data_IF_788888534443
#
_entry.id   IF_788888534443
#
_cell.length_a   1.000
_cell.length_b   1.000
_cell.length_c   1.000
_cell.angle_alpha   90.00
_cell.angle_beta   90.00
_cell.angle_gamma   90.00
#
_symmetry.space_group_name_H-M   'P 1'
#
loop_
_entity.id
_entity.type
_entity.pdbx_description
1 polymer ?
#
# COMPACT_ATOMS: atom_id res chain seq x y z
N UNK A 1 10.41 25.66 23.32
CA UNK A 1 10.06 25.63 22.04
C UNK A 1 9.70 24.54 21.11
N UNK A 2 9.33 23.73 20.87
CA UNK A 2 9.25 22.16 20.31
C UNK A 2 9.13 22.35 18.42
N UNK A 3 10.15 21.71 18.34
CA UNK A 3 10.33 21.27 16.67
C UNK A 3 9.12 20.44 16.06
N UNK A 4 8.30 20.81 16.29
CA UNK A 4 7.12 19.98 16.10
C UNK A 4 6.19 19.69 15.14
N UNK A 5 6.11 21.02 14.30
CA UNK A 5 4.67 21.44 14.15
C UNK A 5 5.55 22.29 12.51
N UNK A 6 6.17 21.95 11.85
CA UNK A 6 6.22 22.35 10.20
C UNK A 6 5.00 21.45 9.29
N UNK A 7 4.80 22.18 8.59
CA UNK A 7 3.87 21.76 7.63
C UNK A 7 4.42 20.62 6.62
N UNK A 8 4.04 19.37 6.51
CA UNK A 8 4.93 18.69 5.48
C UNK A 8 4.49 19.22 4.01
N UNK A 9 6.11 19.30 2.99
CA UNK A 9 5.81 19.56 1.81
C UNK A 9 4.58 18.87 0.78
N UNK A 10 4.19 19.55 -0.02
CA UNK A 10 3.24 19.32 -0.86
C UNK A 10 3.88 18.81 -2.02
N UNK A 11 3.30 17.03 -2.31
CA UNK A 11 3.91 16.34 -3.31
C UNK A 11 3.64 16.31 -4.70
N UNK A 12 4.31 16.65 -5.92
CA UNK A 12 4.12 16.61 -7.28
C UNK A 12 4.54 15.34 -7.67
N UNK A 13 3.73 15.29 -8.78
CA UNK A 13 4.25 13.84 -9.06
C UNK A 13 4.23 14.38 -10.73
N UNK A 14 5.71 13.74 -11.55
CA UNK A 14 5.82 14.03 -12.65
C UNK A 14 5.50 12.75 -13.74
N UNK A 15 4.65 13.21 -14.83
CA UNK A 15 4.17 12.09 -15.82
C UNK A 15 4.79 12.48 -16.80
N UNK A 16 5.58 11.61 -17.69
CA UNK A 16 6.40 11.55 -19.21
C UNK A 16 7.15 13.20 -19.03
N UNK A 17 7.72 13.32 -18.09
CA UNK A 17 8.94 14.47 -17.93
C UNK A 17 10.09 14.28 -18.17
N UNK A 18 11.02 14.48 -19.03
CA UNK A 18 12.07 13.98 -19.09
C UNK A 18 13.28 14.18 -18.04
N UNK A 19 14.11 13.61 -18.30
CA UNK A 19 14.82 13.20 -16.64
C UNK A 19 16.29 14.73 -16.46
N UNK A 20 16.30 15.44 -17.79
CA UNK A 20 17.25 16.23 -17.14
C UNK A 20 15.91 18.01 -16.73
N UNK A 21 14.73 17.60 -17.50
CA UNK A 21 13.27 18.85 -16.97
C UNK A 21 13.05 18.37 -15.54
N UNK A 22 13.38 17.26 -14.94
CA UNK A 22 13.05 16.41 -13.54
C UNK A 22 14.19 16.96 -13.21
N UNK A 23 15.26 17.10 -13.21
CA UNK A 23 16.55 17.30 -12.28
C UNK A 23 16.19 18.70 -11.88
N UNK A 24 16.31 19.56 -13.31
CA UNK A 24 16.23 20.94 -12.76
C UNK A 24 15.17 21.40 -12.10
N UNK A 25 14.03 20.62 -12.23
CA UNK A 25 12.55 20.90 -10.97
C UNK A 25 13.25 20.62 -9.60
N UNK A 26 13.86 19.72 -9.89
CA UNK A 26 14.27 19.27 -8.29
C UNK A 26 15.12 20.64 -7.82
N UNK A 27 16.31 20.59 -8.27
CA UNK A 27 17.07 22.06 -8.17
C UNK A 27 16.53 23.27 -7.96
N UNK A 28 15.68 23.79 -8.82
CA UNK A 28 14.38 24.52 -8.77
C UNK A 28 13.49 24.84 -7.21
N UNK A 29 13.13 23.46 -7.06
CA UNK A 29 12.08 23.57 -5.96
C UNK A 29 12.88 23.79 -4.55
N UNK A 30 14.40 22.84 -4.27
CA UNK A 30 15.40 22.99 -3.41
C UNK A 30 15.45 24.47 -3.36
N UNK A 31 15.77 25.18 -4.32
CA UNK A 31 16.15 26.53 -4.17
C UNK A 31 15.36 27.49 -3.84
N UNK A 32 13.77 27.01 -4.18
CA UNK A 32 12.70 27.96 -3.62
C UNK A 32 12.21 27.34 -2.74
N UNK A 33 12.28 26.73 -2.19
CA UNK A 33 12.13 25.92 -0.71
C UNK A 33 11.81 27.09 0.80
N UNK A 34 12.44 28.47 0.46
CA UNK A 34 12.35 29.40 1.28
C UNK A 34 11.15 30.43 0.85
N UNK A 35 11.07 30.35 -0.32
CA UNK A 35 10.39 31.50 -0.88
C UNK A 35 8.64 30.80 -1.42
N UNK A 36 8.47 29.40 -0.94
CA UNK A 36 7.44 28.72 -2.17
C UNK A 36 6.48 28.53 -0.38
N UNK A 37 5.88 28.85 -0.35
CA UNK A 37 5.13 28.40 1.30
C UNK A 37 3.43 28.17 0.51
N UNK A 38 2.84 26.74 0.41
CA UNK A 38 3.94 25.37 1.44
C UNK A 38 5.20 25.21 0.68
N UNK A 39 5.81 24.34 0.88
CA UNK A 39 6.74 24.02 0.46
C UNK A 39 6.45 22.55 -0.52
N UNK A 40 6.93 22.68 -1.86
CA UNK A 40 7.17 21.45 -2.65
C UNK A 40 8.03 20.62 -2.75
N UNK A 41 7.99 19.39 -3.07
CA UNK A 41 8.89 18.02 -3.49
C UNK A 41 8.36 17.46 -4.59
N UNK A 42 9.44 16.99 -5.30
CA UNK A 42 8.89 15.78 -6.41
C UNK A 42 8.65 14.00 -5.41
N UNK A 43 7.82 14.16 -6.11
CA UNK A 43 8.02 12.22 -5.73
C UNK A 43 9.23 11.76 -5.70
N UNK A 44 10.00 11.29 -4.57
CA UNK A 44 10.89 10.55 -4.21
C UNK A 44 10.77 8.74 -4.95
N UNK A 45 9.82 8.20 -4.29
CA UNK A 45 9.35 6.85 -4.88
C UNK A 45 7.99 6.99 -5.49
N UNK A 46 7.78 5.19 -6.52
CA UNK A 46 6.84 4.96 -6.67
C UNK A 46 5.72 5.24 -5.14
N UNK A 47 4.48 5.85 -5.14
CA UNK A 47 4.07 5.46 -4.23
C UNK A 47 3.93 6.78 -2.87
N UNK A 48 4.59 7.93 -3.27
CA UNK A 48 4.79 9.20 -2.88
C UNK A 48 3.17 9.35 -3.50
N UNK A 49 2.24 9.91 -2.79
CA UNK A 49 0.80 10.38 -3.22
C UNK A 49 1.05 12.19 -3.60
N UNK A 50 0.86 12.33 -5.32
CA UNK A 50 0.61 13.90 -5.48
C UNK A 50 -0.56 14.41 -5.31
N UNK A 51 0.30 15.32 -4.52
CA UNK A 51 -1.08 16.81 -4.10
C UNK A 51 -1.27 17.38 -6.04
N UNK A 52 -0.37 17.59 -6.62
CA UNK A 52 -0.85 17.75 -7.91
C UNK A 52 0.19 17.03 -8.89
N UNK A 53 -0.48 16.59 -10.25
CA UNK A 53 0.03 15.72 -10.89
C UNK A 53 0.65 16.82 -12.17
N UNK A 54 1.95 16.81 -12.79
CA UNK A 54 2.62 17.55 -14.09
C UNK A 54 2.59 16.89 -14.86
N UNK A 55 2.21 17.03 -16.08
CA UNK A 55 1.91 16.51 -17.50
C UNK A 55 2.62 16.57 -18.76
N UNK A 56 3.50 16.43 -19.04
CA UNK A 56 4.29 16.40 -20.35
C UNK A 56 3.32 16.09 -21.66
N UNK A 57 2.46 17.55 -21.85
CA UNK A 57 1.71 17.59 -23.13
C UNK A 57 2.42 17.77 -24.42
N UNK A 58 3.54 17.89 -24.80
CA UNK A 58 4.49 18.39 -25.50
C UNK A 58 4.48 16.79 -26.12
N UNK A 59 4.57 15.54 -25.05
CA UNK A 59 4.84 14.42 -25.46
C UNK A 59 3.61 12.99 -25.91
N UNK A 60 3.47 12.27 -26.86
CA UNK A 60 2.42 11.55 -26.81
C UNK A 60 1.80 11.05 -26.03
N UNK A 61 2.76 10.46 -25.04
CA UNK A 61 1.94 9.74 -24.43
C UNK A 61 1.80 10.88 -22.98
N UNK A 62 2.13 11.88 -22.76
CA UNK A 62 1.49 12.69 -21.74
C UNK A 62 0.12 12.93 -22.46
N UNK A 63 -0.30 13.89 -23.42
CA UNK A 63 -1.48 14.09 -24.27
C UNK A 63 -2.35 12.97 -23.94
N UNK A 64 -1.75 11.59 -24.14
CA UNK A 64 -2.72 10.37 -24.09
C UNK A 64 -2.94 10.20 -22.42
N UNK A 65 -2.16 10.50 -21.41
CA UNK A 65 -2.48 10.58 -20.21
C UNK A 65 -3.60 11.75 -19.67
N UNK A 66 -3.35 12.93 -20.19
CA UNK A 66 -3.98 13.92 -20.28
C UNK A 66 -5.98 14.21 -20.47
N UNK A 67 -5.81 13.14 -21.54
CA UNK A 67 -6.67 12.95 -21.99
C UNK A 67 -8.16 11.46 -21.42
N UNK A 68 -7.07 10.42 -21.02
CA UNK A 68 -7.74 9.52 -20.77
C UNK A 68 -7.69 8.71 -19.29
N UNK A 69 -7.12 9.67 -18.68
CA UNK A 69 -6.80 9.60 -17.02
C UNK A 69 -7.71 10.29 -15.92
N UNK A 70 -8.30 9.44 -15.23
CA UNK A 70 -9.15 10.69 -14.31
C UNK A 70 -8.25 10.89 -13.26
N UNK A 71 -7.92 11.53 -12.53
CA UNK A 71 -6.41 11.95 -11.49
C UNK A 71 -7.46 11.55 -10.25
N UNK A 72 -8.65 11.39 -10.02
CA UNK A 72 -9.94 11.44 -8.60
C UNK A 72 -9.68 12.23 -8.16
N UNK A 73 -9.77 14.20 -8.65
CA UNK A 73 -9.80 14.94 -8.58
C UNK A 73 -8.49 15.63 -7.51
N UNK A 74 -7.65 15.20 -8.00
CA UNK A 74 -5.96 15.38 -8.31
C UNK A 74 -6.02 16.59 -8.95
N UNK A 75 -5.51 17.41 -8.71
CA UNK A 75 -4.92 18.70 -9.87
C UNK A 75 -4.22 18.64 -10.67
N UNK A 76 -4.19 19.10 -12.22
CA UNK A 76 -3.25 18.81 -13.23
C UNK A 76 -3.14 19.78 -14.02
N UNK A 77 -1.86 19.80 -13.27
CA UNK A 77 -0.96 20.94 -14.16
C UNK A 77 -0.41 20.34 -16.04
N UNK A 78 -0.61 20.94 -16.98
CA UNK A 78 0.04 21.00 -17.79
C UNK A 78 1.64 21.61 -18.08
N UNK A 79 2.31 20.69 -18.21
CA UNK A 79 3.87 21.19 -19.19
C UNK A 79 4.00 21.15 -20.35
N UNK A 80 4.21 22.45 -21.40
CA UNK A 80 4.29 22.43 -22.60
C UNK A 80 5.10 23.63 -22.95
N UNK A 81 5.16 23.97 -24.16
CA UNK A 81 5.70 25.06 -25.16
C UNK A 81 4.46 26.07 -24.99
N UNK A 82 3.28 25.60 -25.22
CA UNK A 82 2.14 26.58 -25.64
C UNK A 82 1.52 26.66 -24.34
N UNK A 83 0.56 27.46 -24.09
CA UNK A 83 -0.76 27.73 -23.42
C UNK A 83 -1.44 26.18 -23.84
N UNK A 84 -2.06 25.16 -22.71
CA UNK A 84 -2.96 24.22 -23.58
C UNK A 84 -4.26 24.76 -22.89
N UNK A 85 -5.16 25.47 -23.30
CA UNK A 85 -6.80 25.68 -23.51
C UNK A 85 -7.70 25.36 -22.32
N UNK A 86 -7.31 23.14 -22.66
CA UNK A 86 -7.96 22.56 -21.79
C UNK A 86 -7.35 22.53 -20.04
N UNK A 87 -6.56 23.27 -19.80
CA UNK A 87 -5.89 23.17 -18.93
C UNK A 87 -5.75 24.03 -18.09
N UNK A 88 -6.38 24.20 -16.96
CA UNK A 88 -6.73 24.91 -15.63
C UNK A 88 -5.25 25.79 -15.14
N UNK A 89 -4.28 25.08 -15.10
CA UNK A 89 -2.88 25.61 -15.60
C UNK A 89 -1.86 25.09 -16.30
N UNK A 90 -1.24 25.48 -16.73
CA UNK A 90 -0.18 25.60 -17.26
C UNK A 90 1.08 26.47 -16.73
N UNK A 91 2.30 25.30 -17.09
CA UNK A 91 3.47 25.58 -16.76
C UNK A 91 4.30 25.44 -17.81
N UNK A 92 5.19 26.35 -18.30
CA UNK A 92 5.62 26.96 -19.98
C UNK A 92 6.85 26.37 -19.87
N UNK A 93 7.26 26.07 -20.75
CA UNK A 93 8.72 25.27 -21.24
C UNK A 93 9.57 26.81 -22.03
N UNK A 94 10.45 27.21 -21.49
CA UNK A 94 11.07 26.42 -20.88
C UNK A 94 10.92 26.87 -19.20
N UNK A 95 11.75 25.67 -18.52
CA UNK A 95 10.55 26.20 -17.17
C UNK A 95 11.31 27.45 -16.55
N UNK A 96 10.62 28.48 -15.69
CA UNK A 96 10.89 29.60 -15.25
C UNK A 96 10.67 29.65 -13.72
N UNK A 97 11.64 30.27 -12.94
CA UNK A 97 11.16 30.12 -11.52
C UNK A 97 10.33 31.45 -11.35
N UNK A 98 10.20 32.52 -11.81
CA UNK A 98 9.23 33.24 -11.33
C UNK A 98 8.70 33.97 -12.98
N UNK A 99 7.65 35.01 -12.61
CA UNK A 99 6.54 35.54 -13.99
C UNK A 99 5.37 34.71 -14.41
N UNK A 100 4.96 35.50 -15.36
CA UNK A 100 3.83 34.50 -16.35
C UNK A 100 4.07 32.87 -16.29
N UNK A 101 2.71 32.06 -16.19
CA UNK A 101 3.13 30.81 -16.46
C UNK A 101 4.55 29.56 -15.89
N UNK A 102 5.25 30.57 -15.03
CA UNK A 102 5.98 30.07 -14.14
C UNK A 102 5.84 28.93 -13.16
N UNK A 103 6.78 28.19 -12.49
CA UNK A 103 7.15 27.30 -11.16
C UNK A 103 6.54 27.78 -9.79
N UNK A 104 6.79 28.80 -9.77
CA UNK A 104 6.23 29.64 -8.49
C UNK A 104 4.75 30.06 -8.85
N UNK A 105 4.66 30.64 -9.68
CA UNK A 105 2.79 31.04 -9.54
C UNK A 105 2.29 30.04 -9.88
N UNK A 106 2.63 29.25 -10.61
CA UNK A 106 1.46 27.57 -10.90
C UNK A 106 1.71 26.84 -9.45
N UNK A 107 2.32 26.78 -8.72
CA UNK A 107 2.32 26.19 -7.79
C UNK A 107 2.08 26.95 -6.43
N UNK A 108 1.59 28.18 -6.34
CA UNK A 108 1.23 28.69 -5.20
C UNK A 108 -0.26 28.63 -5.81
N UNK A 109 -1.01 28.79 -7.21
CA UNK A 109 -2.09 28.76 -7.69
C UNK A 109 -2.98 27.16 -7.16
N UNK A 110 -2.11 25.95 -7.16
CA UNK A 110 -2.61 25.24 -7.18
C UNK A 110 -2.44 24.65 -5.81
N UNK A 111 -1.56 25.23 -4.76
CA UNK A 111 -1.32 25.11 -3.62
C UNK A 111 -2.97 26.03 -2.74
N UNK A 112 -2.98 27.08 -3.37
CA UNK A 112 -4.34 27.65 -2.71
C UNK A 112 -5.34 27.23 -3.68
N UNK A 113 -5.76 26.78 -4.42
CA UNK A 113 -6.59 25.89 -4.62
C UNK A 113 -7.32 24.63 -4.08
N UNK A 114 -6.08 23.52 -3.27
CA UNK A 114 -6.14 22.35 -2.76
C UNK A 114 -6.27 22.90 -1.17
N UNK A 115 -5.92 24.20 -0.73
CA UNK A 115 -6.56 24.61 0.56
C UNK A 115 -8.16 25.15 0.16
N UNK A 116 -8.44 25.62 -0.39
CA UNK A 116 -9.86 26.12 -0.50
C UNK A 116 -10.71 24.82 -1.04
N UNK A 117 -10.12 23.74 -1.59
CA UNK A 117 -10.81 22.56 -1.52
C UNK A 117 -10.61 21.69 -1.12
N UNK A 118 -10.11 21.98 0.20
CA UNK A 118 -9.76 21.46 1.53
C UNK A 118 -11.87 21.68 2.31
N UNK A 119 -12.30 20.60 2.24
CA UNK A 119 -13.89 20.69 2.85
C UNK A 119 -13.89 21.61 4.21
N UNK A 120 -14.92 22.70 4.09
CA UNK A 120 -14.51 23.68 5.27
C UNK A 120 -14.93 22.33 6.65
N UNK A 121 -14.87 22.99 7.96
CA UNK A 121 -14.22 22.11 9.01
C UNK A 121 -15.89 21.39 8.95
N UNK A 122 -16.19 20.46 8.79
CA UNK A 122 -17.22 19.56 8.80
C UNK A 122 -16.35 18.36 9.36
N UNK A 123 -16.48 18.41 10.87
CA UNK A 123 -15.49 17.37 11.33
C UNK A 123 -16.44 15.78 11.22
N UNK A 124 -15.25 15.37 10.10
CA UNK A 124 -16.06 14.01 9.52
C UNK A 124 -15.51 12.62 10.53
N UNK A 125 -17.16 12.32 10.29
CA UNK A 125 -16.97 11.57 11.78
C UNK A 125 -16.34 9.87 10.79
N UNK A 126 -15.05 10.49 10.68
CA UNK A 126 -13.79 9.38 10.23
C UNK A 126 -14.61 7.94 11.35
N UNK A 127 -14.79 6.83 11.10
CA UNK A 127 -15.21 5.68 11.95
C UNK A 127 -13.21 5.38 11.59
N UNK A 128 -12.70 5.52 12.79
CA UNK A 128 -11.50 4.99 12.94
C UNK A 128 -11.39 3.52 12.61
N UNK A 129 -10.36 2.40 11.72
CA UNK A 129 -10.10 1.62 11.50
C UNK A 129 -8.74 1.54 11.42
N UNK A 130 -7.77 0.28 11.94
CA UNK A 130 -6.51 -0.37 11.42
C UNK A 130 -6.53 -0.73 9.98
N UNK A 131 -5.13 -0.33 9.67
CA UNK A 131 -5.16 -0.31 7.85
C UNK A 131 -5.51 -2.09 7.83
N UNK A 132 -5.03 -2.73 9.18
CA UNK A 132 -5.06 -4.41 8.53
C UNK A 132 -6.81 -4.67 8.31
N UNK A 133 -7.80 -3.66 9.07
CA UNK A 133 -9.55 -3.92 9.08
C UNK A 133 -9.77 -3.37 7.58
N UNK A 134 -9.21 -2.10 7.21
CA UNK A 134 -9.34 -1.68 5.73
C UNK A 134 -8.96 -2.94 4.36
N UNK A 135 -7.63 -3.51 4.87
CA UNK A 135 -7.08 -4.70 3.94
C UNK A 135 -8.70 -5.75 3.97
N UNK A 136 -8.76 -6.38 5.09
CA UNK A 136 -10.13 -7.19 5.11
C UNK A 136 -11.35 -7.06 4.92
N UNK A 137 -11.50 -5.80 4.56
CA UNK A 137 -12.96 -5.07 4.15
C UNK A 137 -12.61 -5.22 2.49
N UNK A 138 -11.91 -4.71 2.02
CA UNK A 138 -11.22 -4.52 0.19
C UNK A 138 -11.27 -6.20 -0.16
N UNK A 139 -10.61 -7.60 0.86
CA UNK A 139 -10.50 -8.23 0.13
C UNK A 139 -11.94 -9.36 0.16
N UNK A 140 -12.85 -8.75 0.95
CA UNK A 140 -14.30 -9.20 0.83
C UNK A 140 -15.18 -8.51 -0.09
N UNK A 141 -14.93 -7.38 -0.71
CA UNK A 141 -15.63 -6.88 -1.70
C UNK A 141 -15.56 -8.28 -3.01
N UNK A 142 -16.62 -8.65 -3.45
CA UNK A 142 -16.98 -8.95 -4.65
C UNK A 142 -16.09 -8.29 -6.06
N UNK A 143 -15.61 -7.44 -6.03
CA UNK A 143 -15.16 -6.28 -7.27
C UNK A 143 -13.67 -5.82 -6.22
N UNK A 144 -13.07 -5.01 -7.52
CA UNK A 144 -11.54 -4.51 -7.43
C UNK A 144 -12.28 -3.36 -6.42
N UNK A 145 -11.27 -3.68 -5.16
CA UNK A 145 -11.17 -1.96 -4.19
C UNK A 145 -10.00 -1.10 -3.31
N UNK A 146 -9.69 -0.12 -4.20
CA UNK A 146 -8.46 0.76 -3.31
C UNK A 146 -8.52 0.98 -2.02
N UNK A 147 -7.56 0.72 -1.21
CA UNK A 147 -7.26 1.23 0.59
C UNK A 147 -6.80 2.26 -0.16
N UNK A 148 -7.97 3.43 0.19
CA UNK A 148 -6.96 4.90 -0.04
C UNK A 148 -6.84 5.34 1.97
N UNK A 149 -5.67 5.43 1.74
CA UNK A 149 -5.53 6.62 3.31
C UNK A 149 -5.57 8.02 2.73
N UNK A 150 -5.50 9.30 4.02
CA UNK A 150 -5.50 10.49 3.75
C UNK A 150 -4.13 10.74 2.61
N UNK A 151 -2.75 10.03 2.72
CA UNK A 151 -2.20 10.36 2.04
C UNK A 151 -2.23 9.77 0.63
N UNK A 152 -3.80 9.12 -0.15
CA UNK A 152 -3.91 8.57 -0.87
C UNK A 152 -3.91 6.88 -1.00
N UNK A 153 -3.45 6.19 -2.34
CA UNK A 153 -3.77 5.03 -3.04
C UNK A 153 -2.83 4.08 -2.24
N UNK A 154 -3.16 3.46 -1.14
CA UNK A 154 -2.28 2.22 -0.47
C UNK A 154 -1.82 0.93 -1.34
N UNK A 155 -2.63 0.64 -1.71
CA UNK A 155 -3.41 -0.68 -2.82
C UNK A 155 -4.54 -1.06 -3.04
N UNK A 156 -4.21 -1.63 -4.09
CA UNK A 156 -5.26 -2.40 -4.70
C UNK A 156 -5.79 -3.66 -4.70
N UNK A 157 -7.17 -4.05 -3.96
CA UNK A 157 -7.02 -5.24 -4.14
C UNK A 157 -8.18 -5.78 -5.02
N UNK A 158 -7.91 -7.04 -5.83
CA UNK A 158 -8.75 -7.56 -6.91
C UNK A 158 -9.17 -8.91 -6.41
N UNK A 159 -10.32 -8.89 -5.57
CA UNK A 159 -10.59 -10.72 -5.03
C UNK A 159 -10.60 -11.74 -5.53
N UNK A 160 -11.62 -11.16 -7.05
CA UNK A 160 -11.54 -12.27 -8.27
C UNK A 160 -10.62 -12.48 -9.42
N UNK A 161 -9.95 -11.60 -9.59
CA UNK A 161 -8.68 -12.16 -10.30
C UNK A 161 -7.38 -12.91 -8.74
N UNK A 162 -7.76 -13.25 -7.72
CA UNK A 162 -6.64 -13.47 -7.25
C UNK A 162 -5.44 -12.74 -6.92
N UNK A 163 -5.48 -11.25 -7.20
CA UNK A 163 -3.97 -10.14 -7.13
C UNK A 163 -4.55 -9.47 -6.41
N UNK A 164 -3.35 -8.07 -5.86
CA UNK A 164 -3.64 -7.16 -5.61
C UNK A 164 -2.01 -6.16 -5.89
N UNK A 165 -2.56 -5.02 -6.27
CA UNK A 165 -1.39 -4.17 -6.78
C UNK A 165 -1.24 -3.30 -5.34
N UNK A 166 0.24 -2.80 -5.46
CA UNK A 166 0.82 -2.01 -4.90
C UNK A 166 2.73 -1.49 -5.64
N UNK A 167 2.48 0.01 -5.20
CA UNK A 167 3.82 0.46 -5.44
C UNK A 167 4.55 0.20 -4.13
N UNK A 168 4.28 -0.17 -2.94
CA UNK A 168 4.77 -0.43 -1.60
C UNK A 168 5.43 -1.68 -1.41
N UNK A 169 6.66 -1.62 -1.01
CA UNK A 169 7.66 -2.92 -0.81
C UNK A 169 6.84 -3.82 0.46
N UNK A 170 7.24 -4.64 0.15
CA UNK A 170 6.85 -6.23 1.27
C UNK A 170 7.39 -5.64 2.56
N UNK A 171 7.91 -5.08 2.72
CA UNK A 171 8.47 -4.36 4.35
C UNK A 171 7.65 -3.17 4.74
N UNK A 172 7.24 -1.90 3.80
CA UNK A 172 6.71 -1.19 3.75
C UNK A 172 4.84 -1.19 3.80
N UNK A 173 4.24 -2.10 3.19
CA UNK A 173 3.13 -3.18 3.45
C UNK A 173 3.00 -3.45 5.02
N UNK A 174 4.20 -4.44 5.27
CA UNK A 174 4.25 -4.77 6.50
C UNK A 174 4.13 -3.80 7.61
N UNK A 175 4.83 -2.66 7.73
CA UNK A 175 4.74 -2.44 9.04
C UNK A 175 3.33 -1.26 8.85
N UNK A 176 2.46 -0.97 7.86
CA UNK A 176 1.32 -0.26 7.93
C UNK A 176 0.17 -1.77 8.46
N UNK A 177 0.79 -2.87 7.79
CA UNK A 177 -0.47 -3.75 8.35
C UNK A 177 -0.12 -4.19 10.49
N UNK A 178 1.00 -4.04 10.24
CA UNK A 178 1.27 -3.61 12.20
C UNK A 178 0.90 -2.24 12.95
N UNK A 179 0.76 -1.73 12.02
CA UNK A 179 0.26 -0.17 12.72
C UNK A 179 -1.19 -0.45 13.34
N UNK A 180 -0.96 -0.35 14.37
CA UNK A 180 -2.49 -0.37 15.08
C UNK A 180 -2.54 1.45 15.73
N UNK A 181 -2.10 2.19 15.33
CA UNK A 181 -2.43 3.49 15.66
C UNK A 181 -3.01 4.39 14.57
N UNK A 182 -3.61 5.29 15.00
CA UNK A 182 -4.82 5.78 13.65
C UNK A 182 -4.09 6.07 12.60
N UNK A 183 -4.52 5.65 11.57
CA UNK A 183 -4.41 6.18 9.84
C UNK A 183 -5.68 6.56 9.66
N UNK A 184 -5.71 7.58 8.93
CA UNK A 184 -6.88 7.82 8.39
C UNK A 184 -7.33 7.18 6.84
N UNK A 185 -8.29 6.78 6.49
CA UNK A 185 -8.77 6.33 5.21
C UNK A 185 -9.77 5.47 5.26
N UNK A 186 -10.16 5.17 4.22
CA UNK A 186 -11.38 4.28 3.32
C UNK A 186 -10.84 3.23 2.16
N UNK A 187 -11.79 2.52 2.15
CA UNK A 187 -12.06 1.95 1.30
C UNK A 187 -13.30 2.27 0.05
N UNK A 188 -12.50 2.35 -1.36
CA UNK A 188 -13.24 2.75 -2.48
C UNK A 188 -13.35 2.09 -3.18
N UNK A 189 -14.20 1.89 -4.20
CA UNK A 189 -14.84 0.93 -5.20
C UNK A 189 -13.37 1.36 -6.21
N UNK A 190 -13.10 0.62 -7.04
CA UNK A 190 -12.68 0.93 -8.77
C UNK A 190 -13.42 0.86 -9.62
N UNK A 191 -12.96 2.48 -10.42
CA UNK A 191 -13.71 2.24 -11.88
C UNK A 191 -13.13 1.37 -12.76
N UNK A 192 -13.78 1.20 -13.50
CA UNK A 192 -13.21 0.07 -14.79
C UNK A 192 -11.99 -0.87 -14.51
N UNK A 193 -12.67 -1.67 -13.45
CA UNK A 193 -12.31 -2.73 -12.95
C UNK A 193 -11.07 -3.63 -14.02
N UNK A 194 -11.73 -3.89 -15.03
CA UNK A 194 -11.40 -4.53 -16.38
C UNK A 194 -10.23 -3.90 -16.98
N UNK A 195 -9.71 -3.03 -16.78
CA UNK A 195 -8.78 -1.97 -17.30
C UNK A 195 -7.77 -1.71 -16.37
N UNK A 196 -7.87 -2.20 -15.29
CA UNK A 196 -7.23 -1.97 -13.88
C UNK A 196 -5.80 -2.48 -14.20
N UNK A 197 -5.58 -3.57 -14.43
CA UNK A 197 -3.90 -4.61 -14.62
C UNK A 197 -3.20 -3.38 -15.87
N UNK A 198 -4.10 -3.25 -16.72
CA UNK A 198 -3.50 -2.30 -18.00
C UNK A 198 -2.42 -0.66 -17.68
N UNK A 199 -3.94 -0.49 -16.83
CA UNK A 199 -3.21 0.84 -16.01
C UNK A 199 -2.21 1.13 -15.29
N UNK A 200 -2.34 0.04 -14.57
CA UNK A 200 -1.12 0.18 -13.00
C UNK A 200 -0.21 -0.10 -13.88
N UNK A 201 -0.14 -1.52 -15.45
CA UNK A 201 1.59 -1.56 -15.49
C UNK A 201 1.84 -0.72 -16.23
N UNK A 202 1.32 0.19 -16.53
CA UNK A 202 1.69 1.35 -17.28
C UNK A 202 2.79 2.33 -16.27
N UNK A 203 2.32 2.17 -15.11
CA UNK A 203 3.56 2.58 -14.06
C UNK A 203 4.36 2.03 -13.65
N UNK A 204 4.50 0.48 -14.22
CA UNK A 204 5.38 -0.69 -13.86
C UNK A 204 4.83 -1.40 -12.28
N UNK A 205 3.58 -1.12 -11.68
CA UNK A 205 2.97 -1.78 -11.08
C UNK A 205 2.43 -3.01 -11.26
N UNK A 206 3.03 -4.26 -10.86
CA UNK A 206 2.74 -5.36 -11.35
C UNK A 206 2.10 -5.82 -10.34
N UNK A 207 0.68 -6.94 -10.85
CA UNK A 207 -0.02 -7.39 -9.89
C UNK A 207 0.77 -8.64 -8.73
N UNK A 208 0.67 -9.10 -7.71
CA UNK A 208 1.22 -9.90 -7.00
C UNK A 208 0.02 -11.05 -6.67
N UNK A 209 0.61 -12.22 -6.17
CA UNK A 209 -0.88 -12.99 -5.59
C UNK A 209 -1.50 -12.60 -4.05
N UNK A 210 -2.73 -12.48 -4.27
CA UNK A 210 -3.56 -11.81 -2.74
C UNK A 210 -2.97 -12.78 -1.53
N UNK A 211 -2.66 -14.26 -2.26
CA UNK A 211 -2.24 -14.85 -1.18
C UNK A 211 -1.02 -14.54 -0.16
N UNK A 212 -0.04 -13.50 -1.20
CA UNK A 212 0.88 -12.47 -0.37
C UNK A 212 0.17 -11.81 0.49
N UNK A 213 -0.70 -10.87 0.34
CA UNK A 213 -0.67 -10.02 1.02
C UNK A 213 -1.59 -10.53 2.40
N UNK A 214 -2.51 -11.55 1.97
CA UNK A 214 -3.51 -12.36 3.35
C UNK A 214 -2.41 -13.12 4.04
N UNK A 215 -1.22 -13.46 3.73
CA UNK A 215 -0.18 -14.09 4.44
C UNK A 215 0.42 -12.79 5.11
N UNK A 216 1.38 -11.95 4.66
CA UNK A 216 1.54 -10.89 5.63
C UNK A 216 0.29 -10.19 6.61
N UNK A 217 -0.44 -9.98 6.55
CA UNK A 217 -1.63 -9.64 7.33
C UNK A 217 -1.61 -10.45 8.01
N UNK A 218 -2.15 -11.88 8.25
CA UNK A 218 -1.87 -12.83 9.47
C UNK A 218 -0.51 -13.09 10.08
N UNK A 219 0.47 -12.66 9.78
CA UNK A 219 1.72 -12.97 10.00
C UNK A 219 2.45 -11.54 11.63
N UNK A 220 1.04 -10.45 11.33
CA UNK A 220 1.69 -8.86 11.84
C UNK A 220 0.34 -8.77 12.71
N UNK A 221 -0.71 -9.20 12.07
CA UNK A 221 -2.47 -8.29 12.85
C UNK A 221 -2.57 -8.96 14.34
N UNK A 222 -2.36 -10.37 14.34
CA UNK A 222 -2.57 -10.69 15.86
C UNK A 222 -1.86 -9.99 16.96
N UNK A 223 -0.74 -9.76 16.70
CA UNK A 223 0.70 -9.30 17.61
C UNK A 223 1.27 -10.49 18.57
N UNK A 224 1.17 -11.74 17.91
CA UNK A 224 1.39 -13.04 19.15
C UNK A 224 -0.31 -13.57 19.59
N UNK A 225 -1.04 -13.06 18.95
CA UNK A 225 -2.37 -13.69 19.29
C UNK A 225 -3.06 -13.71 18.60
N UNK A 226 -4.50 -15.30 18.67
CA UNK A 226 -5.06 -15.74 17.33
C UNK A 226 -6.08 -14.98 17.10
N UNK A 227 -6.27 -14.40 15.82
CA UNK A 227 -7.26 -13.63 15.16
C UNK A 227 -8.87 -14.36 15.09
N UNK A 228 -9.03 -15.31 15.96
CA UNK A 228 -10.38 -15.96 15.89
C UNK A 228 -10.55 -16.83 15.11
N UNK A 229 -10.09 -17.34 14.17
CA UNK A 229 -10.21 -18.20 12.84
C UNK A 229 -9.43 -19.87 13.78
N UNK A 230 -8.52 -19.85 14.59
CA UNK A 230 -8.71 -21.10 15.25
C UNK A 230 -8.18 -20.62 16.63
N UNK A 231 -8.79 -21.87 17.76
CA UNK A 231 -8.56 -21.42 19.26
C UNK A 231 -6.89 -22.62 19.57
N UNK A 232 -6.62 -21.51 20.22
CA UNK A 232 -5.42 -21.77 21.14
C UNK A 232 -5.08 -23.00 22.06
N UNK A 233 -6.09 -23.33 22.12
CA UNK A 233 -6.44 -24.83 22.78
C UNK A 233 -6.70 -25.87 22.00
N UNK A 234 -6.59 -26.19 20.87
CA UNK A 234 -7.23 -26.87 20.03
C UNK A 234 -5.89 -27.37 19.01
N UNK A 235 -5.32 -28.77 18.74
CA UNK A 235 -4.70 -28.90 17.83
C UNK A 235 -5.00 -28.33 16.45
N UNK A 236 -4.41 -28.02 15.56
CA UNK A 236 -4.32 -27.22 14.52
C UNK A 236 -3.11 -28.07 13.79
N UNK A 237 -3.60 -28.36 12.47
CA UNK A 237 -2.28 -28.68 11.43
C UNK A 237 -3.20 -28.23 9.79
N UNK A 238 -1.63 -28.27 8.85
CA UNK A 238 -2.04 -28.03 7.35
C UNK A 238 -2.81 -28.81 6.96
N UNK A 239 -3.29 -28.16 6.11
CA UNK A 239 -3.88 -29.36 4.58
C UNK A 239 -3.08 -29.28 3.70
N UNK A 240 -1.78 -27.89 3.25
CA UNK A 240 -0.83 -28.34 2.63
C UNK A 240 0.21 -27.39 2.72
N UNK A 241 0.97 -27.58 2.09
CA UNK A 241 2.22 -26.40 2.36
C UNK A 241 2.09 -25.23 2.10
N UNK A 242 2.67 -24.39 2.73
CA UNK A 242 2.24 -22.65 2.36
C UNK A 242 3.24 -22.32 1.12
N UNK A 243 3.05 -22.28 0.42
CA UNK A 243 4.28 -21.80 -1.14
C UNK A 243 5.00 -20.68 -1.03
N UNK A 244 6.20 -20.99 0.34
CA UNK A 244 7.15 -20.47 0.75
C UNK A 244 8.40 -19.93 -0.65
N UNK A 245 7.97 -20.34 -2.03
CA UNK A 245 8.84 -19.63 -3.23
C UNK A 245 7.86 -18.17 -3.81
N UNK A 246 6.83 -18.10 -2.88
CA UNK A 246 6.24 -16.70 -3.03
C UNK A 246 5.88 -16.00 -2.09
N UNK A 247 5.99 -16.52 -1.44
CA UNK A 247 5.70 -16.23 0.51
C UNK A 247 6.79 -15.88 0.96
N UNK A 248 6.84 -14.40 2.05
CA UNK A 248 7.70 -13.54 2.51
C UNK A 248 8.16 -15.25 3.86
N UNK A 249 8.86 -15.10 4.33
CA UNK A 249 9.06 -16.33 5.29
C UNK A 249 10.45 -16.54 6.26
N UNK A 250 11.04 -17.02 7.51
CA UNK A 250 12.10 -17.03 8.02
C UNK A 250 12.44 -18.51 8.20
N UNK A 251 13.53 -19.19 8.29
CA UNK A 251 13.88 -20.93 8.46
C UNK A 251 13.16 -21.36 9.27
N UNK A 252 12.37 -20.93 10.46
CA UNK A 252 11.60 -21.14 11.45
C UNK A 252 9.79 -21.57 11.01
N UNK A 253 9.60 -20.96 10.07
CA UNK A 253 8.68 -21.14 9.61
C UNK A 253 8.00 -22.26 8.31
N UNK A 254 9.61 -22.79 7.91
CA UNK A 254 9.71 -24.14 7.01
C UNK A 254 9.56 -25.31 8.43
N UNK A 255 10.17 -25.31 9.19
CA UNK A 255 10.19 -26.02 11.00
C UNK A 255 8.53 -26.29 11.07
N UNK A 256 7.94 -25.39 11.70
CA UNK A 256 6.68 -25.22 12.03
C UNK A 256 5.68 -25.78 10.92
N UNK A 257 5.92 -25.03 9.36
CA UNK A 257 5.27 -25.82 8.41
C UNK A 257 5.37 -27.29 7.98
N UNK A 258 6.45 -28.13 8.57
CA UNK A 258 6.86 -29.28 8.27
C UNK A 258 6.70 -30.06 9.60
N UNK A 259 6.08 -29.64 10.97
CA UNK A 259 5.66 -30.06 12.06
C UNK A 259 4.12 -30.52 11.70
N UNK A 260 3.44 -29.21 11.04
CA UNK A 260 2.23 -29.52 10.81
C UNK A 260 1.92 -30.30 9.84
N UNK A 261 2.59 -30.37 9.12
CA UNK A 261 2.11 -31.34 7.78
C UNK A 261 2.25 -32.39 8.09
N UNK A 262 3.03 -33.19 9.52
CA UNK A 262 2.79 -34.03 10.00
C UNK A 262 1.85 -34.94 10.61
N UNK A 263 1.59 -33.50 11.46
CA UNK A 263 0.73 -34.02 12.63
C UNK A 263 -0.10 -33.11 13.04
N UNK A 264 -0.83 -32.96 14.11
CA UNK A 264 -1.94 -31.93 14.37
C UNK A 264 -1.04 -31.24 16.03
N UNK A 265 -0.64 -30.38 15.62
CA UNK A 265 -0.17 -30.05 17.60
C UNK A 265 -0.87 -28.75 17.51
N UNK A 266 -1.14 -27.99 19.07
CA UNK A 266 -0.82 -27.04 19.94
C UNK A 266 -0.20 -25.50 19.39
N UNK A 267 -0.32 -24.21 18.99
CA UNK A 267 0.54 -23.03 19.07
C UNK A 267 1.57 -23.20 20.48
N UNK A 268 1.30 -23.69 21.58
CA UNK A 268 2.34 -23.83 22.88
C UNK A 268 3.41 -24.78 22.03
N UNK A 269 2.96 -25.80 21.92
CA UNK A 269 3.98 -27.12 21.69
C UNK A 269 4.52 -26.82 20.56
N UNK A 270 4.16 -26.32 19.69
CA UNK A 270 4.68 -25.86 18.38
C UNK A 270 5.92 -25.03 18.43
N UNK A 271 5.63 -23.87 19.23
CA UNK A 271 6.84 -23.15 19.80
C UNK A 271 7.90 -23.85 20.41
N UNK A 272 7.43 -24.53 21.58
CA UNK A 272 8.38 -25.51 21.89
C UNK A 272 9.58 -26.22 21.18
N UNK A 273 8.71 -26.91 20.40
CA UNK A 273 9.55 -27.37 19.22
C UNK A 273 10.38 -26.76 18.18
N UNK A 274 9.92 -25.53 18.11
CA UNK A 274 10.47 -24.64 17.29
C UNK A 274 11.72 -23.85 17.94
N UNK A 275 11.72 -23.94 19.29
CA UNK A 275 12.59 -23.06 20.13
C UNK A 275 12.18 -21.18 19.69
N UNK A 276 11.40 -21.10 19.56
CA UNK A 276 10.83 -19.70 20.06
C UNK A 276 9.12 -19.26 20.67
N UNK A 277 9.12 -17.95 20.40
CA UNK A 277 7.79 -17.57 21.41
C UNK A 277 6.53 -17.62 20.70
N UNK A 278 5.79 -18.32 21.75
CA UNK A 278 4.45 -18.59 21.79
C UNK A 278 4.05 -17.51 20.65
N UNK A 279 3.89 -15.90 20.99
CA UNK A 279 3.33 -15.42 19.91
C UNK A 279 3.87 -15.35 18.35
N UNK A 280 5.16 -16.22 18.02
CA UNK A 280 6.03 -16.06 16.68
C UNK A 280 4.67 -17.45 16.17
N UNK A 281 4.66 -18.28 17.21
CA UNK A 281 3.77 -19.64 16.67
C UNK A 281 2.54 -19.18 16.30
N UNK A 282 2.24 -18.51 16.89
CA UNK A 282 0.52 -17.85 16.56
C UNK A 282 0.27 -16.72 15.44
N UNK A 283 1.42 -16.16 15.59
CA UNK A 283 1.57 -14.73 13.91
C UNK A 283 1.88 -15.76 12.86
N UNK A 284 2.48 -17.22 12.76
CA UNK A 284 2.16 -17.93 11.52
C UNK A 284 1.44 -18.71 11.71
N UNK A 285 0.35 -19.16 12.73
CA UNK A 285 -1.10 -19.86 12.43
C UNK A 285 -1.85 -19.05 11.82
N UNK A 286 -2.29 -17.56 12.34
CA UNK A 286 -2.82 -16.59 12.05
C UNK A 286 -2.64 -16.66 10.31
N UNK A 287 -1.11 -16.27 9.53
CA UNK A 287 -1.12 -16.63 8.52
C UNK A 287 -1.26 -17.88 7.26
N UNK A 288 -1.47 -18.82 7.70
CA UNK A 288 -2.19 -20.20 7.46
C UNK A 288 -3.40 -20.14 7.27
N UNK A 289 -4.42 -19.56 8.92
CA UNK A 289 -5.44 -19.23 8.66
C UNK A 289 -5.95 -18.48 7.31
N UNK A 290 -5.38 -17.11 7.51
CA UNK A 290 -5.91 -16.53 6.18
C UNK A 290 -6.03 -16.77 4.92
N UNK A 291 -4.63 -17.59 4.83
CA UNK A 291 -4.51 -17.90 3.17
C UNK A 291 -5.13 -19.46 3.08
N UNK A 292 -6.16 -19.86 4.00
CA UNK A 292 -7.18 -20.91 4.63
C UNK A 292 -6.34 -22.49 4.44
N UNK A 293 -5.14 -22.54 4.53
CA UNK A 293 -4.49 -23.88 4.28
C UNK A 293 -4.80 -24.18 6.12
N UNK A 294 -5.02 -23.26 6.97
CA UNK A 294 -5.08 -24.37 8.05
C UNK A 294 -6.25 -25.31 8.45
N UNK A 295 -6.19 -25.76 8.99
CA UNK A 295 -7.36 -27.34 9.68
C UNK A 295 -7.32 -27.01 11.40
N UNK A 296 -8.78 -26.67 11.69
CA UNK A 296 -8.95 -26.50 12.87
C UNK A 296 -9.30 -27.58 13.74
N UNK A 297 -9.03 -28.38 15.05
CA UNK A 297 -9.92 -29.22 15.69
C UNK A 297 -8.73 -30.61 14.88
N UNK A 298 -7.68 -30.81 14.82
CA UNK A 298 -7.04 -31.32 13.90
C UNK A 298 -7.01 -32.80 15.23
N UNK A 299 -7.10 -33.66 14.69
CA UNK A 299 -6.83 -34.87 15.52
C UNK A 299 -5.30 -34.55 16.49
N UNK A 300 -5.67 -35.02 18.05
CA UNK A 300 -4.33 -34.49 18.37
C UNK A 300 -3.16 -36.01 17.97
N UNK A 301 -2.21 -35.98 18.07
CA UNK A 301 -1.27 -37.04 17.64
C UNK A 301 -1.33 -38.32 18.24
N UNK A 302 -1.82 -39.51 17.79
CA UNK A 302 -1.95 -41.09 18.60
C UNK A 302 -0.66 -40.80 19.11
N UNK A 303 -0.90 -41.54 20.86
CA UNK A 303 0.61 -41.73 21.41
C UNK A 303 0.98 -43.07 20.80
N UNK A 304 0.31 -43.68 19.62
CA UNK A 304 1.14 -44.79 19.11
C UNK A 304 2.38 -44.83 18.80
N UNK A 305 2.42 -43.44 18.21
CA UNK A 305 3.60 -42.74 17.66
C UNK A 305 4.90 -42.60 17.82
N UNK A 306 5.21 -42.21 18.86
CA UNK A 306 6.28 -41.70 20.01
C UNK A 306 7.04 -43.13 20.11
N UNK A 307 6.08 -44.27 20.55
CA UNK A 307 6.72 -45.21 21.09
C UNK A 307 7.55 -45.91 19.82
N UNK A 308 6.94 -45.66 18.17
CA UNK A 308 8.28 -46.17 17.46
C UNK A 308 9.65 -45.82 17.28
N UNK A 309 9.90 -44.52 17.64
CA UNK A 309 11.26 -43.78 17.58
C UNK A 309 11.95 -44.14 18.87
N UNK A 310 11.53 -44.89 19.42
CA UNK A 310 12.86 -45.36 21.04
C UNK A 310 13.04 -47.33 20.51
N UNK A 311 13.15 -47.61 19.58
CA UNK A 311 13.46 -48.77 19.21
C UNK A 311 14.77 -48.75 18.16
#
# INVERSE_FOLDING_TARGET
>A
MSSEDKPLPLVLSLVNVGADEERYLRSLLALLRTYLEPSWCIAARLGDLPDAVLVDMDSKEGNQVWENVNFGGTPRIALSRDQVLAAEWTLLKPIRPGGPHSLTEVLTAVARKLQLSAPASSTPTYNWRPFASMVSRACQQPYPSDVMLATGSALVVDPQGQVFYSSRTTDELTALLRNRRRIDGKVVDVPDARKLAVRLGRWGIRPRPLEELLWLKGLVTGAGESLGTWDPREPVRLKRWPNFASLPHRQVHLKMAAILRDHGSLASELAVACEVATGDAADFLNACAEIGILETRAAPVSNAQLTRKIQ
#
